data_IF_036956248295
#
_entry.id   IF_036956248295
#
_cell.length_a   1.000
_cell.length_b   1.000
_cell.length_c   1.000
_cell.angle_alpha   90.00
_cell.angle_beta   90.00
_cell.angle_gamma   90.00
#
_symmetry.space_group_name_H-M   'P 1'
#
loop_
_entity.id
_entity.type
_entity.pdbx_description
1 polymer ?
#
# COMPACT_ATOMS: atom_id res chain seq x y z
N UNK A 1 -32.58 -5.58 19.37
CA UNK A 1 -31.38 -6.46 18.99
C UNK A 1 -31.28 -5.81 17.41
N UNK A 2 -30.97 -4.90 16.84
CA UNK A 2 -30.40 -4.44 15.94
C UNK A 2 -29.02 -4.85 15.50
N UNK A 3 -29.55 -6.34 14.94
CA UNK A 3 -27.89 -6.80 14.23
C UNK A 3 -28.08 -6.08 12.51
N UNK A 4 -27.17 -5.05 13.24
CA UNK A 4 -26.51 -3.94 11.79
C UNK A 4 -26.17 -5.16 10.81
N UNK A 5 -26.94 -5.40 10.18
CA UNK A 5 -26.24 -6.14 8.53
C UNK A 5 -25.19 -5.01 7.68
N UNK A 6 -24.28 -5.05 7.68
CA UNK A 6 -23.15 -3.93 7.07
C UNK A 6 -24.14 -3.91 5.49
N UNK A 7 -24.01 -2.78 5.04
CA UNK A 7 -25.12 -2.24 4.09
C UNK A 7 -24.18 -2.62 3.08
N UNK A 8 -24.53 -2.82 1.68
CA UNK A 8 -23.89 -3.14 0.45
C UNK A 8 -22.60 -2.40 0.27
N UNK A 9 -23.31 -1.13 0.58
CA UNK A 9 -22.09 0.26 0.82
C UNK A 9 -21.11 0.07 1.23
N UNK A 10 -21.31 -0.40 2.68
CA UNK A 10 -20.43 -0.60 3.63
C UNK A 10 -18.83 -1.67 3.08
N UNK A 11 -19.39 -2.94 2.18
CA UNK A 11 -18.62 -3.74 1.71
C UNK A 11 -18.10 -3.18 0.55
N UNK A 12 -18.88 -2.61 -0.48
CA UNK A 12 -18.11 -1.64 -1.70
C UNK A 12 -16.94 -0.73 -0.96
N UNK A 13 -17.34 0.27 -0.34
CA UNK A 13 -16.23 1.32 0.57
C UNK A 13 -15.06 0.27 0.86
N UNK A 14 -15.05 -0.56 1.24
CA UNK A 14 -13.86 -1.66 1.81
C UNK A 14 -13.18 -1.99 0.91
N UNK A 15 -13.86 -2.85 -0.14
CA UNK A 15 -13.09 -3.37 -1.42
C UNK A 15 -12.27 -2.05 -2.18
N UNK A 16 -13.24 -0.83 -2.12
CA UNK A 16 -12.49 0.39 -3.24
C UNK A 16 -11.28 1.39 -2.30
N UNK A 17 -11.73 0.79 -0.89
CA UNK A 17 -10.24 1.49 -0.03
C UNK A 17 -9.09 0.18 -0.37
N UNK A 18 -9.42 -1.30 -0.46
CA UNK A 18 -8.53 -2.18 -0.83
C UNK A 18 -7.70 -2.04 -1.84
N UNK A 19 -8.35 -1.57 -2.91
CA UNK A 19 -8.20 -1.17 -4.03
C UNK A 19 -6.83 -0.35 -4.36
N UNK A 20 -7.49 0.70 -3.59
CA UNK A 20 -6.86 2.33 -3.91
C UNK A 20 -5.23 2.46 -2.86
N UNK A 21 -5.71 1.17 -1.62
CA UNK A 21 -4.45 1.18 -1.18
C UNK A 21 -2.80 0.35 -2.39
N UNK A 22 -3.47 -0.77 -2.94
CA UNK A 22 -2.87 -1.23 -3.57
C UNK A 22 -2.09 -0.94 -4.74
N UNK A 23 -3.09 0.31 -5.44
CA UNK A 23 -2.54 1.07 -6.53
C UNK A 23 -1.66 2.02 -5.96
N UNK A 24 -1.73 2.66 -4.94
CA UNK A 24 -0.85 3.71 -4.36
C UNK A 24 0.78 2.53 -3.93
N UNK A 25 0.27 1.40 -3.44
CA UNK A 25 1.98 0.65 -2.90
C UNK A 25 1.95 0.39 -4.83
N UNK A 26 1.43 0.16 -6.12
CA UNK A 26 1.89 0.02 -7.23
C UNK A 26 2.72 1.03 -7.64
N UNK A 27 1.71 2.35 -7.54
CA UNK A 27 2.79 3.57 -7.67
C UNK A 27 3.77 3.67 -7.32
N UNK A 28 4.32 3.61 -5.89
CA UNK A 28 5.44 3.82 -4.90
C UNK A 28 6.42 2.91 -5.56
N UNK A 29 5.98 1.59 -5.95
CA UNK A 29 7.07 1.15 -6.56
C UNK A 29 7.34 1.49 -8.00
N UNK A 30 6.57 1.86 -8.80
CA UNK A 30 6.74 2.69 -9.76
C UNK A 30 7.68 3.41 -9.91
N UNK A 31 7.35 4.64 -8.86
CA UNK A 31 8.13 5.83 -8.66
C UNK A 31 9.73 5.08 -8.42
N UNK A 32 10.36 4.23 -7.35
CA UNK A 32 11.20 3.65 -7.15
C UNK A 32 12.03 3.47 -8.64
N UNK A 33 11.18 2.53 -9.34
CA UNK A 33 11.92 2.11 -10.67
C UNK A 33 12.35 3.24 -11.62
N UNK A 34 11.09 4.39 -11.37
CA UNK A 34 11.69 5.36 -12.84
C UNK A 34 12.81 5.89 -11.75
N UNK A 35 13.12 6.08 -10.52
CA UNK A 35 14.36 7.00 -10.17
C UNK A 35 15.76 6.09 -10.48
N UNK A 36 15.56 4.75 -10.49
CA UNK A 36 16.54 4.14 -10.65
C UNK A 36 17.19 3.93 -12.08
N UNK A 37 15.95 4.10 -13.06
CA UNK A 37 16.11 3.84 -14.72
C UNK A 37 16.78 5.56 -14.76
N UNK A 38 16.00 6.36 -14.33
CA UNK A 38 16.75 7.96 -14.61
C UNK A 38 17.81 8.21 -14.20
N UNK A 39 18.01 7.62 -12.84
CA UNK A 39 19.54 7.91 -12.56
C UNK A 39 20.55 7.09 -13.41
N UNK A 40 20.09 5.89 -13.92
CA UNK A 40 21.35 5.82 -14.89
C UNK A 40 21.02 6.18 -16.27
N UNK A 41 20.12 6.42 -16.76
CA UNK A 41 19.95 7.43 -18.14
C UNK A 41 20.68 8.52 -18.05
N UNK A 42 20.92 9.09 -16.91
CA UNK A 42 21.50 10.79 -16.74
C UNK A 42 23.12 10.45 -16.42
N UNK A 43 23.12 9.64 -16.25
CA UNK A 43 24.85 9.50 -16.14
C UNK A 43 25.40 9.99 -14.75
N UNK A 44 24.62 9.41 -14.17
CA UNK A 44 24.85 9.66 -12.41
C UNK A 44 25.16 11.37 -12.67
N UNK A 45 24.48 12.18 -13.17
CA UNK A 45 24.80 13.68 -12.99
C UNK A 45 23.81 14.18 -12.08
N UNK A 46 22.80 13.28 -11.82
CA UNK A 46 21.38 14.07 -11.30
C UNK A 46 21.24 12.83 -10.03
N UNK A 47 22.37 12.89 -9.27
CA UNK A 47 21.80 11.67 -8.24
C UNK A 47 20.82 12.36 -6.78
N UNK A 48 20.92 13.56 -6.42
CA UNK A 48 20.27 14.12 -5.52
C UNK A 48 19.05 13.52 -5.87
N UNK A 49 17.99 14.10 -6.91
CA UNK A 49 16.88 14.31 -7.39
C UNK A 49 16.31 12.76 -7.61
N UNK A 50 17.21 11.62 -8.14
CA UNK A 50 17.02 10.25 -8.08
C UNK A 50 17.16 9.41 -6.52
N UNK A 51 17.83 9.86 -6.24
CA UNK A 51 17.81 9.54 -4.42
C UNK A 51 16.64 9.65 -4.09
N UNK A 52 16.19 11.06 -4.05
CA UNK A 52 15.07 11.63 -2.82
C UNK A 52 13.76 11.21 -3.96
N UNK A 53 13.50 11.02 -4.98
CA UNK A 53 12.41 10.30 -5.66
C UNK A 53 12.41 9.00 -5.43
N UNK A 54 13.68 8.22 -5.53
CA UNK A 54 14.06 6.48 -4.69
C UNK A 54 13.27 6.47 -3.62
N UNK A 55 13.61 7.21 -2.32
CA UNK A 55 13.39 7.09 -1.00
C UNK A 55 12.30 7.80 -1.16
N UNK A 56 11.46 8.79 -1.48
CA UNK A 56 10.00 9.40 -1.27
C UNK A 56 8.92 7.76 -1.83
N UNK A 57 9.74 7.50 -3.29
CA UNK A 57 8.24 5.99 -3.73
C UNK A 57 8.59 4.49 -2.85
N UNK A 58 9.91 4.42 -2.14
CA UNK A 58 9.79 3.49 -1.30
C UNK A 58 9.21 3.67 -0.03
N UNK A 59 9.37 5.02 0.79
CA UNK A 59 8.44 5.19 1.84
C UNK A 59 6.83 4.76 1.70
N UNK A 60 6.55 5.49 0.66
CA UNK A 60 4.76 5.22 0.22
C UNK A 60 4.67 4.03 -0.13
N UNK A 61 5.82 2.83 -1.17
CA UNK A 61 5.25 1.79 -1.14
C UNK A 61 5.79 0.80 0.14
N UNK A 62 6.24 1.10 0.93
CA UNK A 62 6.55 0.74 2.40
C UNK A 62 5.26 0.63 3.23
N UNK A 63 4.87 2.05 3.80
CA UNK A 63 3.61 2.34 4.00
C UNK A 63 2.37 1.46 3.70
N UNK A 64 1.94 1.65 2.55
CA UNK A 64 1.03 0.87 1.68
C UNK A 64 0.94 -0.70 1.81
N UNK A 65 2.20 -1.20 1.68
CA UNK A 65 2.28 -2.28 1.88
C UNK A 65 2.28 -3.17 3.22
N UNK A 66 2.17 -2.16 4.34
CA UNK A 66 2.31 -2.11 6.04
C UNK A 66 0.63 -2.52 6.38
N UNK A 67 0.38 -1.25 5.36
CA UNK A 67 -0.90 -1.13 5.76
C UNK A 67 -1.80 -2.42 4.98
N UNK A 68 -1.52 -3.09 3.62
CA UNK A 68 -1.88 -4.14 2.99
C UNK A 68 -1.58 -5.39 4.41
N UNK A 69 -0.73 -6.19 4.49
CA UNK A 69 -0.24 -6.75 5.69
C UNK A 69 -0.81 -7.05 6.79
N UNK A 70 -1.27 -5.28 7.71
CA UNK A 70 -1.99 -5.51 8.81
C UNK A 70 -3.67 -5.51 8.28
N UNK A 71 -4.09 -5.27 7.16
CA UNK A 71 -5.60 -5.50 6.84
C UNK A 71 -5.59 -7.15 6.90
N UNK A 72 -4.77 -7.95 6.13
CA UNK A 72 -4.50 -9.36 6.14
C UNK A 72 -4.74 -10.03 7.50
N UNK A 73 -3.42 -9.32 8.35
CA UNK A 73 -3.04 -10.02 9.90
C UNK A 73 -4.18 -10.09 10.51
N UNK A 74 -5.11 -9.21 10.44
CA UNK A 74 -6.60 -8.98 11.45
C UNK A 74 -7.57 -9.63 11.48
N UNK A 75 -7.77 -10.61 10.41
CA UNK A 75 -8.48 -11.37 9.91
C UNK A 75 -8.28 -12.62 10.59
N UNK A 76 -7.13 -13.23 11.21
CA UNK A 76 -6.67 -14.38 12.08
C UNK A 76 -6.43 -14.73 13.53
N UNK A 77 -6.88 -13.29 14.21
CA UNK A 77 -7.32 -13.79 15.78
C UNK A 77 -8.61 -13.59 16.39
N UNK A 78 -9.42 -14.91 15.60
CA UNK A 78 -10.82 -14.99 16.82
C UNK A 78 -10.26 -16.11 17.67
N UNK A 79 -10.23 -15.81 18.57
CA UNK A 79 -9.82 -17.01 19.52
C UNK A 79 -11.94 -17.56 19.71
N UNK A 80 -11.45 -18.83 19.51
CA UNK A 80 -12.29 -20.04 19.25
C UNK A 80 -12.80 -19.90 20.81
N UNK A 81 -14.60 -20.05 21.53
CA UNK A 81 -14.70 -19.91 22.51
C UNK A 81 -14.93 -21.22 22.90
N UNK A 82 -13.88 -22.03 23.84
CA UNK A 82 -14.25 -23.51 24.63
C UNK A 82 -15.87 -23.48 25.28
N UNK A 83 -16.49 -24.36 24.89
CA UNK A 83 -17.48 -24.85 25.08
C UNK A 83 -17.21 -25.51 26.47
#
# INVERSE_FOLDING_TARGET
MDATMPSETDALLRSIRRWLILATFAIGVGVVAIADAGYIVSNYQDELVFAVGGVAGGAVALLAGLTLLSDLGSGGDRPEPSE
#
